data_IF_255757935527
#
_entry.id   IF_255757935527
#
_cell.length_a   1.000
_cell.length_b   1.000
_cell.length_c   1.000
_cell.angle_alpha   90.00
_cell.angle_beta   90.00
_cell.angle_gamma   90.00
#
_symmetry.space_group_name_H-M   'P 1'
#
loop_
_entity.id
_entity.type
_entity.pdbx_description
1 polymer ?
#
# COMPACT_ATOMS: atom_id res chain seq x y z
N UNK A 1 -14.29 10.91 5.03
CA UNK A 1 -14.55 11.43 3.49
C UNK A 1 -13.82 10.14 2.94
N UNK A 2 -12.80 8.89 3.72
CA UNK A 2 -12.21 7.82 3.19
C UNK A 2 -12.94 6.37 3.15
N UNK A 3 -14.18 6.60 2.85
CA UNK A 3 -15.05 5.39 2.33
C UNK A 3 -15.30 4.96 1.50
N UNK A 4 -14.45 5.51 0.31
CA UNK A 4 -14.82 5.12 -1.14
C UNK A 4 -13.76 3.99 -1.67
N UNK A 5 -12.47 4.05 -1.20
CA UNK A 5 -12.04 3.43 -0.96
C UNK A 5 -11.65 1.60 -0.70
N UNK A 6 -12.96 1.63 0.55
CA UNK A 6 -12.94 0.01 1.32
C UNK A 6 -14.38 -0.61 0.13
N UNK A 7 -15.16 0.62 -0.91
CA UNK A 7 -16.11 0.23 -1.34
C UNK A 7 -16.07 -0.09 -2.64
N UNK A 8 -15.45 0.41 -3.63
CA UNK A 8 -14.80 0.10 -4.67
C UNK A 8 -14.58 -1.52 -5.01
N UNK A 9 -15.10 -2.19 -6.28
CA UNK A 9 -15.11 -3.47 -6.82
C UNK A 9 -13.69 -3.54 -6.79
N UNK A 10 -12.93 -4.90 -6.76
CA UNK A 10 -11.57 -5.36 -7.12
C UNK A 10 -11.48 -5.06 -8.40
N UNK A 11 -12.60 -5.14 -9.03
CA UNK A 11 -12.40 -5.16 -10.80
C UNK A 11 -12.07 -3.86 -11.32
N UNK A 12 -12.49 -3.33 -10.45
CA UNK A 12 -12.68 -1.58 -10.97
C UNK A 12 -10.82 -1.39 -10.24
N UNK A 13 -10.40 -1.13 -9.29
CA UNK A 13 -9.03 -1.17 -8.19
C UNK A 13 -7.89 -1.55 -9.65
N UNK A 14 -8.34 -3.03 -9.65
CA UNK A 14 -7.54 -3.62 -10.93
C UNK A 14 -7.06 -2.35 -12.00
N UNK A 15 -8.32 -2.32 -12.58
CA UNK A 15 -8.04 -1.86 -13.93
C UNK A 15 -7.80 -0.29 -14.11
N UNK A 16 -8.10 1.00 -12.61
CA UNK A 16 -6.67 1.63 -12.38
C UNK A 16 -6.01 1.58 -12.53
N UNK A 17 -5.65 0.56 -11.59
CA UNK A 17 -3.80 0.27 -10.85
C UNK A 17 -3.26 -0.35 -12.42
N UNK A 18 -3.91 -1.19 -12.80
CA UNK A 18 -3.28 -1.38 -14.01
C UNK A 18 -3.13 -0.82 -15.38
N UNK A 19 -4.37 0.49 -15.41
CA UNK A 19 -4.07 1.35 -16.35
C UNK A 19 -2.92 2.08 -15.61
N UNK A 20 -2.27 2.76 -14.38
CA UNK A 20 -1.26 3.68 -13.58
C UNK A 20 -0.10 2.61 -14.03
N UNK A 21 -0.22 1.07 -13.92
CA UNK A 21 0.85 0.77 -14.27
C UNK A 21 1.59 0.88 -15.53
N UNK A 22 0.77 0.64 -16.60
CA UNK A 22 0.82 0.92 -17.97
C UNK A 22 1.33 2.15 -18.04
N UNK A 23 0.87 3.30 -17.45
CA UNK A 23 1.24 4.64 -18.19
C UNK A 23 2.52 4.77 -17.73
N UNK A 24 2.22 4.53 -16.06
CA UNK A 24 3.98 4.63 -15.40
C UNK A 24 4.89 3.96 -16.20
N UNK A 25 4.88 2.94 -16.81
CA UNK A 25 5.69 2.42 -17.41
C UNK A 25 6.03 2.58 -19.30
N UNK A 26 5.22 3.70 -19.56
CA UNK A 26 5.69 3.83 -20.77
C UNK A 26 6.59 5.34 -21.33
N UNK A 27 7.35 4.14 -22.39
CA UNK A 27 8.39 5.17 -22.67
C UNK A 27 8.15 6.14 -23.42
N UNK A 28 8.64 7.32 -23.71
CA UNK A 28 8.06 8.48 -24.69
C UNK A 28 10.07 8.53 -24.95
N UNK A 29 10.19 8.00 -26.29
CA UNK A 29 11.44 7.75 -27.04
C UNK A 29 12.20 9.44 -27.40
N UNK A 30 11.30 10.80 -27.10
CA UNK A 30 11.92 11.97 -27.67
C UNK A 30 12.55 12.50 -26.62
N UNK A 31 11.74 12.41 -25.12
CA UNK A 31 11.93 12.99 -24.00
C UNK A 31 12.00 12.02 -22.23
N UNK A 32 13.49 11.57 -22.22
CA UNK A 32 13.43 11.22 -20.77
C UNK A 32 12.54 11.89 -19.64
N UNK A 33 12.74 12.89 -19.81
CA UNK A 33 11.99 14.25 -18.69
C UNK A 33 10.78 13.33 -18.43
N UNK A 34 9.70 13.59 -19.39
CA UNK A 34 8.44 13.50 -19.90
C UNK A 34 8.01 11.91 -19.42
N UNK A 35 9.20 10.37 -19.84
CA UNK A 35 9.01 9.49 -19.22
C UNK A 35 9.11 9.39 -17.74
N UNK A 36 10.29 9.74 -17.37
CA UNK A 36 10.58 10.00 -15.68
C UNK A 36 9.28 10.63 -14.95
N UNK A 37 9.04 11.63 -15.41
CA UNK A 37 7.49 12.14 -14.86
C UNK A 37 6.40 11.34 -14.72
N UNK A 38 6.31 10.75 -15.82
CA UNK A 38 4.91 10.00 -15.64
C UNK A 38 5.14 8.83 -15.40
N UNK A 39 6.61 8.29 -14.96
CA UNK A 39 6.76 6.94 -14.28
C UNK A 39 6.29 7.36 -12.88
N UNK A 40 6.94 8.47 -12.13
CA UNK A 40 7.07 9.07 -11.08
C UNK A 40 5.10 9.32 -10.47
N UNK A 41 4.56 9.78 -11.64
CA UNK A 41 3.12 10.27 -11.15
C UNK A 41 2.21 9.14 -10.70
N UNK A 42 2.79 7.82 -12.08
CA UNK A 42 1.81 6.68 -11.57
C UNK A 42 2.13 6.06 -9.98
N UNK A 43 3.48 6.42 -9.83
CA UNK A 43 4.20 5.66 -8.55
C UNK A 43 3.25 6.59 -7.35
N UNK A 44 3.34 7.84 -7.60
CA UNK A 44 2.68 8.43 -6.47
C UNK A 44 1.01 8.36 -6.03
N UNK A 45 0.59 7.91 -7.20
CA UNK A 45 -1.29 7.72 -7.17
C UNK A 45 -1.16 6.47 -6.81
N UNK A 46 -0.40 5.33 -7.12
CA UNK A 46 -0.11 4.07 -6.65
C UNK A 46 0.02 3.98 -5.37
N UNK A 47 1.33 4.73 -4.42
CA UNK A 47 1.41 5.17 -2.88
C UNK A 47 0.14 6.07 -2.40
N UNK A 48 -0.36 6.81 -3.09
CA UNK A 48 -1.56 7.34 -2.39
C UNK A 48 -2.57 6.62 -1.98
N UNK A 49 -2.85 5.48 -3.30
CA UNK A 49 -3.59 4.46 -2.98
C UNK A 49 -3.74 3.13 -1.98
N UNK A 50 -2.58 3.36 -1.32
CA UNK A 50 -1.95 2.63 -0.09
C UNK A 50 -2.15 3.38 0.79
N UNK A 51 -1.67 4.90 1.08
CA UNK A 51 -2.07 5.65 2.27
C UNK A 51 -3.41 5.72 2.63
N UNK A 52 -4.56 5.82 1.23
CA UNK A 52 -5.40 5.91 1.44
C UNK A 52 -6.46 4.55 2.26
N UNK A 53 -5.99 4.03 2.01
CA UNK A 53 -6.57 2.23 2.39
C UNK A 53 -6.21 2.21 3.76
N UNK A 54 -4.42 2.21 4.11
CA UNK A 54 -4.13 2.34 5.63
C UNK A 54 -4.77 3.32 6.42
N UNK A 55 -5.14 4.57 5.99
CA UNK A 55 -5.69 5.83 6.92
C UNK A 55 -7.25 5.26 7.15
N UNK A 56 -7.83 4.74 6.25
CA UNK A 56 -9.53 3.70 5.96
C UNK A 56 -9.34 3.04 7.24
N UNK A 57 -8.28 2.41 6.99
CA UNK A 57 -8.57 1.41 7.96
C UNK A 57 -8.31 1.33 9.31
N UNK A 58 -7.40 2.23 9.71
CA UNK A 58 -7.37 2.93 11.16
C UNK A 58 -7.94 3.46 12.24
N UNK A 59 -9.13 4.06 11.79
CA UNK A 59 -10.55 3.70 12.65
C UNK A 59 -11.02 2.83 12.95
N UNK A 60 -10.81 1.55 12.64
CA UNK A 60 -11.66 0.31 12.60
C UNK A 60 -10.51 -0.94 13.59
N UNK A 61 -9.37 -0.42 14.06
CA UNK A 61 -8.07 -1.11 14.58
C UNK A 61 -8.77 -1.60 15.88
N UNK A 62 -8.63 -2.57 16.96
CA UNK A 62 -9.01 -2.94 17.66
C UNK A 62 -8.40 -1.67 18.84
N UNK A 63 -8.92 -1.78 20.09
CA UNK A 63 -8.32 -0.92 20.66
C UNK A 63 -6.98 -1.33 21.47
N UNK A 64 -6.80 -2.83 21.21
CA UNK A 64 -5.47 -3.38 21.78
C UNK A 64 -4.46 -3.31 21.29
N UNK A 65 -4.76 -2.77 19.78
CA UNK A 65 -3.75 -2.50 18.70
C UNK A 65 -2.98 -1.33 18.71
N UNK A 66 -1.81 -1.37 19.14
CA UNK A 66 -0.93 -0.27 19.01
C UNK A 66 -0.17 0.18 17.48
N UNK A 67 -1.22 0.11 16.53
CA UNK A 67 -0.87 0.79 15.44
C UNK A 67 -0.57 1.94 15.49
N UNK A 68 0.90 2.72 14.81
CA UNK A 68 0.83 4.56 14.75
C UNK A 68 0.21 4.42 13.25
N UNK A 69 -0.71 5.53 12.56
CA UNK A 69 -1.32 5.72 11.15
C UNK A 69 0.14 6.36 11.14
N UNK A 70 0.78 7.56 11.82
CA UNK A 70 1.88 8.88 11.10
C UNK A 70 2.82 7.85 11.03
N UNK A 71 3.42 7.05 11.49
CA UNK A 71 5.03 6.61 11.33
C UNK A 71 4.12 5.80 9.61
N UNK A 72 3.58 4.97 9.56
CA UNK A 72 3.14 4.63 8.45
C UNK A 72 3.20 5.40 7.08
N UNK A 73 2.31 6.82 7.47
CA UNK A 73 2.29 7.80 6.78
C UNK A 73 3.77 8.45 6.36
N UNK A 74 4.66 8.76 7.18
CA UNK A 74 5.95 9.41 7.04
C UNK A 74 6.40 8.06 6.35
N UNK A 75 6.37 6.79 6.47
CA UNK A 75 7.35 5.77 5.85
C UNK A 75 7.00 5.63 4.02
N UNK A 76 5.71 5.96 3.95
CA UNK A 76 4.95 6.23 2.44
C UNK A 76 5.82 7.39 1.80
N UNK A 77 5.46 8.08 2.66
CA UNK A 77 6.37 9.96 1.83
C UNK A 77 7.81 9.88 1.89
N UNK A 78 8.67 9.25 2.54
CA UNK A 78 9.53 8.30 2.41
C UNK A 78 10.25 7.85 1.40
N UNK A 79 9.09 6.82 1.01
CA UNK A 79 9.18 5.98 0.09
C UNK A 79 8.95 6.91 -1.37
N UNK A 80 7.97 7.43 -1.19
CA UNK A 80 7.54 8.74 -2.51
C UNK A 80 8.51 9.35 -3.06
N UNK A 81 9.07 9.96 -1.85
CA UNK A 81 10.67 10.84 -2.64
C UNK A 81 11.92 10.90 -2.71
N UNK A 82 12.27 9.11 -2.14
CA UNK A 82 13.28 8.28 -2.31
C UNK A 82 13.04 7.89 -3.92
N UNK A 83 11.71 7.11 -4.27
CA UNK A 83 11.73 6.69 -5.54
C UNK A 83 11.40 8.13 -6.66
N UNK A 84 10.86 8.94 -6.31
CA UNK A 84 10.59 10.12 -7.39
C UNK A 84 12.45 10.28 -7.63
N UNK A 85 13.18 10.24 -6.22
CA UNK A 85 15.00 11.35 -6.74
C UNK A 85 15.40 10.10 -7.45
N UNK A 86 15.04 8.81 -7.00
CA UNK A 86 15.89 7.91 -8.06
C UNK A 86 15.44 8.28 -9.61
N UNK A 87 14.18 8.05 -9.85
CA UNK A 87 13.54 8.14 -11.49
C UNK A 87 14.07 9.61 -11.76
N UNK A 88 14.13 10.68 -11.69
CA UNK A 88 14.59 12.22 -11.49
C UNK A 88 15.99 12.46 -11.77
N UNK A 89 16.78 11.91 -10.95
CA UNK A 89 18.47 12.12 -10.83
C UNK A 89 19.04 11.33 -11.02
N UNK A 90 18.48 10.08 -11.45
CA UNK A 90 19.11 9.22 -12.20
C UNK A 90 19.13 8.20 -13.72
N UNK A 91 19.78 8.43 -14.66
CA UNK A 91 19.29 7.85 -16.00
C UNK A 91 18.86 6.39 -15.66
N UNK A 92 19.37 5.44 -15.14
CA UNK A 92 19.32 4.15 -15.21
C UNK A 92 17.94 3.39 -14.47
N UNK A 93 17.72 4.41 -13.71
CA UNK A 93 16.54 4.27 -12.35
C UNK A 93 16.96 3.06 -11.17
N UNK A 94 18.12 3.48 -11.17
CA UNK A 94 18.93 2.29 -10.07
C UNK A 94 19.85 3.46 -9.41
N UNK A 95 20.02 2.95 -7.84
CA UNK A 95 20.64 3.61 -7.29
C UNK A 95 21.59 2.95 -6.48
N UNK A 96 23.18 2.70 -6.70
CA UNK A 96 24.16 2.41 -5.77
C UNK A 96 24.93 2.73 -4.51
N UNK A 97 24.47 2.13 -3.17
CA UNK A 97 24.95 2.91 -2.15
C UNK A 97 26.34 1.75 -1.52
N UNK A 98 27.04 2.43 -1.18
CA UNK A 98 28.11 1.91 -0.47
C UNK A 98 28.29 2.82 1.15
N UNK A 99 28.58 2.08 2.00
CA UNK A 99 29.04 2.98 3.32
C UNK A 99 27.79 3.61 4.19
N UNK A 100 28.20 4.65 4.71
CA UNK A 100 27.09 5.78 5.14
C UNK A 100 26.01 5.66 4.52
N UNK A 101 25.73 5.91 3.00
CA UNK A 101 24.67 6.51 2.24
C UNK A 101 23.91 4.60 1.89
N UNK A 102 24.50 3.97 2.43
CA UNK A 102 23.51 2.39 2.65
C UNK A 102 22.47 2.35 3.68
N UNK A 103 23.02 2.66 4.57
CA UNK A 103 21.69 2.78 5.88
C UNK A 103 20.74 3.60 5.35
N UNK A 104 20.55 4.79 5.03
CA UNK A 104 19.61 5.47 4.26
C UNK A 104 18.88 4.18 2.95
N UNK A 105 19.70 3.68 2.35
CA UNK A 105 18.91 3.02 0.91
C UNK A 105 18.32 1.49 2.08
N UNK A 106 18.77 0.94 3.21
CA UNK A 106 18.38 0.27 3.95
C UNK A 106 16.89 1.01 4.85
N UNK A 107 17.25 1.87 5.40
CA UNK A 107 15.96 2.63 5.81
C UNK A 107 14.49 2.93 4.38
N UNK A 108 14.86 3.42 3.36
CA UNK A 108 14.23 3.19 2.36
C UNK A 108 13.46 1.84 2.24
N UNK A 109 14.58 0.70 1.94
CA UNK A 109 13.92 -0.35 1.57
C UNK A 109 12.72 -1.21 2.86
N UNK A 110 13.14 -0.66 4.37
CA UNK A 110 12.54 -0.50 5.06
C UNK A 110 10.90 -0.20 4.79
N UNK A 111 11.00 1.19 4.75
CA UNK A 111 9.87 2.07 5.02
C UNK A 111 8.65 1.24 3.82
N UNK A 112 9.40 0.96 2.56
CA UNK A 112 8.67 0.49 1.54
C UNK A 112 7.76 -1.47 1.70
N UNK A 113 8.44 -2.03 2.72
CA UNK A 113 8.05 -3.10 3.49
C UNK A 113 7.10 -2.84 4.47
N UNK A 114 7.41 -1.88 5.07
CA UNK A 114 6.77 -0.96 6.82
C UNK A 114 4.62 -0.53 5.84
N UNK A 115 4.95 0.10 4.69
CA UNK A 115 3.45 -0.04 4.25
C UNK A 115 2.79 -0.90 3.86
N UNK A 116 3.13 -2.36 3.39
CA UNK A 116 2.12 -3.57 2.98
C UNK A 116 2.06 -4.45 3.86
N UNK A 117 2.93 -4.22 5.03
CA UNK A 117 3.30 -4.79 6.46
C UNK A 117 1.87 -4.32 7.39
N UNK A 118 1.98 -2.70 7.56
CA UNK A 118 0.55 -2.07 8.05
C UNK A 118 -0.42 -2.52 7.67
N UNK A 119 -0.73 -2.24 6.18
CA UNK A 119 -1.68 -2.81 5.57
C UNK A 119 -2.60 -4.22 5.99
N UNK A 120 -1.37 -5.19 6.26
CA UNK A 120 -1.80 -6.50 6.48
C UNK A 120 -2.44 -6.69 7.98
N UNK A 121 -1.47 -6.25 8.72
CA UNK A 121 -1.48 -6.02 10.10
C UNK A 121 -3.03 -5.78 10.47
N UNK A 122 -3.19 -4.15 10.21
CA UNK A 122 -4.38 -3.83 10.06
C UNK A 122 -5.75 -4.25 9.72
N UNK A 123 -5.61 -4.89 8.92
CA UNK A 123 -6.76 -5.16 7.88
C UNK A 123 -7.12 -6.66 8.85
N UNK A 124 -6.12 -7.57 9.13
CA UNK A 124 -6.27 -8.97 9.97
C UNK A 124 -6.75 -8.75 11.25
N UNK A 125 -6.09 -7.29 12.00
CA UNK A 125 -6.28 -6.96 13.20
C UNK A 125 -8.07 -6.90 13.37
N UNK A 126 -8.41 -5.89 12.31
CA UNK A 126 -9.74 -5.86 12.16
C UNK A 126 -10.58 -6.84 12.26
N UNK A 127 -10.49 -7.78 10.93
CA UNK A 127 -11.09 -8.71 10.96
C UNK A 127 -11.20 -10.03 12.13
N UNK A 128 -10.25 -9.98 12.89
CA UNK A 128 -9.45 -10.71 14.55
C UNK A 128 -10.59 -9.78 15.80
N UNK A 129 -10.37 -8.77 15.48
CA UNK A 129 -10.48 -7.65 16.49
C UNK A 129 -9.58 -8.02 17.81
N UNK A 130 -8.36 -8.82 17.60
CA UNK A 130 -7.40 -8.68 18.32
C UNK A 130 -6.04 -8.52 17.72
N UNK A 131 -4.96 -8.33 18.52
CA UNK A 131 -3.91 -8.31 17.83
C UNK A 131 -3.05 -9.30 17.18
N UNK A 132 -2.49 -9.42 15.50
CA UNK A 132 -2.49 -10.95 15.33
C UNK A 132 -1.27 -11.17 15.26
N UNK A 133 -0.86 -12.49 15.36
CA UNK A 133 0.08 -12.94 15.54
C UNK A 133 0.70 -13.50 14.20
N UNK A 134 1.94 -13.57 14.18
CA UNK A 134 2.99 -13.33 12.85
C UNK A 134 2.50 -14.44 11.42
N UNK A 135 1.89 -15.54 11.69
CA UNK A 135 1.77 -16.90 10.86
C UNK A 135 -0.07 -15.99 10.47
N UNK A 136 -0.94 -15.34 11.11
CA UNK A 136 -1.90 -15.26 10.74
C UNK A 136 -2.23 -14.01 9.86
N UNK A 137 -0.74 -12.91 10.12
CA UNK A 137 -1.22 -12.06 8.79
C UNK A 137 -0.29 -11.87 7.16
N UNK A 138 0.83 -12.78 8.11
CA UNK A 138 1.87 -13.32 6.10
C UNK A 138 1.12 -13.51 5.42
N UNK A 139 0.26 -14.21 5.11
CA UNK A 139 -0.37 -14.84 4.06
C UNK A 139 -0.87 -13.53 3.73
N UNK A 140 -1.57 -12.53 4.09
CA UNK A 140 -2.20 -11.18 4.19
C UNK A 140 -1.19 -10.23 3.22
N UNK A 141 -0.23 -10.25 3.82
CA UNK A 141 1.11 -9.40 3.59
C UNK A 141 1.43 -10.04 2.40
N UNK A 142 1.83 -11.37 2.13
CA UNK A 142 2.00 -11.26 0.77
C UNK A 142 1.10 -11.19 -0.39
N UNK A 143 -0.30 -11.39 -0.30
CA UNK A 143 -0.93 -10.47 -0.90
C UNK A 143 -1.22 -9.07 -1.06
N UNK A 144 -0.54 -7.94 -0.42
CA UNK A 144 -0.28 -6.46 -0.67
C UNK A 144 0.94 -6.53 -1.40
N UNK A 145 1.91 -7.47 -1.36
CA UNK A 145 2.89 -7.52 -2.80
C UNK A 145 2.74 -8.14 -3.81
N UNK A 146 1.99 -9.06 -4.03
CA UNK A 146 1.66 -10.18 -5.39
C UNK A 146 0.29 -9.47 -6.18
N UNK A 147 0.57 -8.35 -6.70
CA UNK A 147 -0.35 -8.07 -7.70
C UNK A 147 -0.04 -8.52 -8.70
N UNK A 148 -1.11 -9.01 -9.48
CA UNK A 148 -2.73 -8.78 -9.31
C UNK A 148 -3.46 -9.58 -8.80
N UNK A 149 -2.75 -10.85 -8.37
CA UNK A 149 -3.54 -11.68 -7.47
C UNK A 149 -4.07 -11.56 -6.06
N UNK A 150 -3.37 -10.33 -5.48
CA UNK A 150 -3.29 -9.70 -4.30
C UNK A 150 -4.51 -8.91 -3.84
N UNK A 151 -5.34 -8.30 -5.34
CA UNK A 151 -6.41 -7.50 -5.68
C UNK A 151 -7.43 -8.02 -5.15
N UNK A 152 -7.61 -8.79 -5.97
CA UNK A 152 -8.84 -10.32 -6.12
C UNK A 152 -9.04 -10.42 -4.87
N UNK A 153 -7.98 -10.94 -4.15
CA UNK A 153 -8.83 -11.49 -2.54
C UNK A 153 -8.74 -10.01 -1.33
N UNK A 154 -7.69 -9.13 -1.69
CA UNK A 154 -7.71 -8.20 -0.55
C UNK A 154 -8.93 -7.12 -0.76
N UNK A 155 -9.04 -7.08 -2.02
CA UNK A 155 -10.48 -6.34 -1.97
C UNK A 155 -11.93 -6.52 -1.67
N UNK A 156 -12.53 -7.96 -1.51
CA UNK A 156 -13.55 -8.26 -1.22
C UNK A 156 -13.30 -8.00 0.22
N UNK A 157 -12.35 -8.33 1.30
CA UNK A 157 -11.93 -8.33 2.65
C UNK A 157 -12.06 -6.60 3.19
N UNK A 158 -11.43 -5.84 2.47
CA UNK A 158 -11.67 -4.40 2.64
C UNK A 158 -13.05 -4.20 2.76
N UNK A 159 -13.84 -4.58 1.72
CA UNK A 159 -15.65 -4.37 1.35
C UNK A 159 -16.54 -4.84 2.36
N UNK A 160 -16.07 -6.06 2.88
CA UNK A 160 -16.39 -6.23 4.25
C UNK A 160 -16.41 -6.14 5.53
N UNK A 161 -15.27 -5.32 5.84
CA UNK A 161 -14.94 -4.64 6.85
C UNK A 161 -15.77 -2.86 7.25
N UNK A 162 -16.15 -2.58 5.74
CA UNK A 162 -16.76 -1.15 5.46
C UNK A 162 -18.33 -1.52 5.78
N UNK A 163 -18.64 -3.12 4.97
CA UNK A 163 -19.97 -3.31 5.39
C UNK A 163 -20.47 -3.67 7.04
N UNK A 164 -19.40 -4.65 7.86
CA UNK A 164 -20.05 -5.08 8.88
C UNK A 164 -19.60 -3.80 9.92
N UNK A 165 -19.20 -2.69 9.74
CA UNK A 165 -19.03 -1.58 9.96
C UNK A 165 -20.39 -0.83 10.26
N UNK A 166 -20.95 -0.84 9.00
CA UNK A 166 -22.15 0.42 8.77
C UNK A 166 -23.24 -0.55 9.12
N UNK A 167 -23.26 -1.98 9.61
CA UNK A 167 -24.06 -2.79 10.31
C UNK A 167 -24.27 -2.78 11.68
N UNK A 168 -23.13 -1.89 11.99
CA UNK A 168 -22.86 -1.60 13.74
C UNK A 168 -22.36 -3.37 14.74
N UNK A 169 -22.64 -4.48 13.40
CA UNK A 169 -21.83 -5.67 13.93
C UNK A 169 -20.28 -5.67 14.43
N UNK A 170 -19.78 -6.54 15.15
CA UNK A 170 -18.16 -6.71 15.38
C UNK A 170 -18.29 -7.57 14.19
N UNK A 171 -17.06 -6.85 13.40
CA UNK A 171 -16.65 -7.90 12.25
C UNK A 171 -15.91 -9.18 12.27
N UNK A 172 -17.02 -10.18 12.47
CA UNK A 172 -16.62 -11.30 12.87
C UNK A 172 -17.68 -12.21 12.26
N UNK A 173 -17.16 -13.35 11.66
CA UNK A 173 -17.75 -14.77 11.30
C UNK A 173 -18.55 -15.20 10.60
N UNK A 174 -17.96 -15.36 9.37
CA UNK A 174 -19.02 -15.76 8.16
C UNK A 174 -17.95 -16.17 7.28
N UNK A 175 -15.96 -16.77 7.41
CA UNK A 175 -15.73 -18.07 6.77
C UNK A 175 -15.23 -18.90 7.71
N UNK A 176 -16.23 -19.71 7.68
CA UNK A 176 -15.51 -21.40 8.22
C UNK A 176 -16.16 -21.98 6.40
#
# INVERSE_FOLDING_TARGET
MGDFTLRVKHWQVFLGTMLLMLVGNLTIEDSTLASATLSAIGYCIFSAWLALIGNSLFPFLPRKAEYNLTWFLIDVAVGVVARAAVIILTDERSFQAAGLPAVALLYIIFAQLHGPWFLAVSLVAIEKQREPEFGSYFGTLLLFLFWPVGLWVLQPRLNKVWQDRQAGLPSVEKIA
#
